data_IF_165411414036
#
_entry.id   IF_165411414036
#
_cell.length_a   1.000
_cell.length_b   1.000
_cell.length_c   1.000
_cell.angle_alpha   90.00
_cell.angle_beta   90.00
_cell.angle_gamma   90.00
#
_symmetry.space_group_name_H-M   'P 1'
#
loop_
_entity.id
_entity.type
_entity.pdbx_description
1 polymer ?
#
# COMPACT_ATOMS: atom_id res chain seq x y z
N UNK A 1 -35.39 -14.18 -5.42
CA UNK A 1 -35.73 -13.27 -6.12
C UNK A 1 -34.43 -12.55 -6.95
N UNK A 2 -33.85 -13.05 -8.35
CA UNK A 2 -32.95 -12.71 -9.24
C UNK A 2 -33.61 -11.35 -9.77
N UNK A 3 -33.19 -10.39 -8.62
CA UNK A 3 -33.04 -8.57 -9.09
C UNK A 3 -31.78 -8.53 -10.19
N UNK A 4 -32.24 -8.25 -11.35
CA UNK A 4 -31.61 -7.25 -12.14
C UNK A 4 -30.37 -6.22 -11.44
N UNK A 5 -29.29 -6.69 -10.70
CA UNK A 5 -28.37 -5.77 -9.67
C UNK A 5 -27.85 -5.06 -10.98
N UNK A 6 -27.97 -4.83 -12.23
CA UNK A 6 -27.12 -4.45 -13.34
C UNK A 6 -27.62 -3.21 -13.67
N UNK A 7 -29.20 -3.13 -13.28
CA UNK A 7 -30.26 -2.25 -13.85
C UNK A 7 -29.88 -0.99 -12.93
N UNK A 8 -29.44 -1.01 -11.81
CA UNK A 8 -29.58 -0.08 -10.66
C UNK A 8 -28.36 1.10 -10.56
N UNK A 9 -28.32 1.95 -10.25
CA UNK A 9 -26.87 2.81 -10.77
C UNK A 9 -26.35 2.57 -9.63
N UNK A 10 -24.76 3.14 -9.21
CA UNK A 10 -23.83 2.59 -8.45
C UNK A 10 -24.63 3.47 -6.73
N UNK A 11 -24.80 4.60 -7.20
CA UNK A 11 -24.96 5.15 -5.76
C UNK A 11 -26.42 4.23 -5.11
N UNK A 12 -27.42 4.01 -5.86
CA UNK A 12 -28.76 3.24 -5.74
C UNK A 12 -27.94 1.92 -4.83
N UNK A 13 -27.25 1.10 -5.23
CA UNK A 13 -26.95 -0.15 -4.82
C UNK A 13 -26.07 0.11 -3.55
N UNK A 14 -25.25 1.06 -3.26
CA UNK A 14 -24.65 1.69 -2.35
C UNK A 14 -25.68 2.22 -1.04
N UNK A 15 -26.54 2.85 -2.00
CA UNK A 15 -27.84 3.55 -1.17
C UNK A 15 -28.63 1.67 -0.10
N UNK A 16 -29.02 1.09 -1.10
CA UNK A 16 -29.21 0.05 -0.93
C UNK A 16 -28.97 -0.72 0.21
N UNK A 17 -27.43 -1.26 0.14
CA UNK A 17 -26.40 -1.81 1.15
C UNK A 17 -26.20 -1.27 2.56
N UNK A 18 -26.22 0.51 2.79
CA UNK A 18 -26.52 0.94 3.61
C UNK A 18 -27.13 1.76 4.29
N UNK A 19 -28.89 1.72 3.54
CA UNK A 19 -29.65 1.93 4.45
C UNK A 19 -30.97 0.99 4.77
N UNK A 20 -29.92 0.24 5.89
CA UNK A 20 -30.51 -0.37 6.80
C UNK A 20 -32.08 -1.56 6.33
N UNK A 21 -32.72 -1.68 5.12
CA UNK A 21 -33.34 -2.43 5.09
C UNK A 21 -33.44 -3.76 5.05
N UNK A 22 -33.69 -5.15 4.96
CA UNK A 22 -33.21 -6.44 5.24
C UNK A 22 -33.45 -6.62 3.58
N UNK A 23 -33.13 -6.79 2.50
CA UNK A 23 -32.70 -7.14 0.90
C UNK A 23 -32.38 -8.77 0.91
N UNK A 24 -32.35 -9.40 2.17
CA UNK A 24 -31.59 -10.71 2.26
C UNK A 24 -30.17 -10.89 2.47
N UNK A 25 -29.35 -11.78 3.09
CA UNK A 25 -28.50 -11.75 3.38
C UNK A 25 -27.25 -12.10 2.53
N UNK A 26 -27.12 -12.14 0.93
CA UNK A 26 -26.43 -12.27 -0.07
C UNK A 26 -26.61 -10.90 -0.87
N UNK A 27 -27.68 -9.97 -0.44
CA UNK A 27 -27.90 -8.71 -1.43
C UNK A 27 -26.37 -8.10 -1.69
N UNK A 28 -25.78 -7.73 0.09
CA UNK A 28 -24.58 -6.56 -0.25
C UNK A 28 -23.50 -6.92 -1.18
N UNK A 29 -23.23 -8.34 -0.92
CA UNK A 29 -22.22 -9.16 -1.53
C UNK A 29 -22.52 -8.81 -2.94
N UNK A 30 -23.66 -9.55 -3.62
CA UNK A 30 -24.22 -9.82 -4.74
C UNK A 30 -24.13 -8.71 -5.93
N UNK A 31 -24.58 -7.38 -5.04
CA UNK A 31 -24.69 -6.12 -5.28
C UNK A 31 -23.02 -5.38 -5.42
N UNK A 32 -22.12 -5.53 -4.38
CA UNK A 32 -20.80 -5.32 -4.41
C UNK A 32 -20.16 -6.24 -5.40
N UNK A 33 -19.78 -7.06 -4.98
CA UNK A 33 -18.52 -8.41 -6.21
C UNK A 33 -19.44 -8.20 -7.90
N UNK A 34 -20.54 -8.86 -7.52
CA UNK A 34 -21.48 -8.85 -8.80
C UNK A 34 -21.42 -7.32 -9.94
N UNK A 35 -21.72 -6.21 -9.38
CA UNK A 35 -21.84 -5.07 -10.29
C UNK A 35 -20.74 -4.11 -9.42
N UNK A 36 -20.88 -3.50 -8.39
CA UNK A 36 -20.36 -2.34 -8.14
C UNK A 36 -18.99 -2.56 -8.40
N UNK A 37 -17.78 -3.47 -7.90
CA UNK A 37 -16.60 -3.67 -8.24
C UNK A 37 -16.04 -3.83 -9.58
N UNK A 38 -17.61 -4.70 -10.46
CA UNK A 38 -17.07 -4.57 -11.68
C UNK A 38 -16.49 -3.29 -12.59
N UNK A 39 -17.92 -2.27 -11.96
CA UNK A 39 -17.92 -1.21 -12.61
C UNK A 39 -16.51 0.02 -12.30
N UNK A 40 -16.18 -0.46 -11.05
CA UNK A 40 -14.71 0.38 -10.74
C UNK A 40 -13.47 -0.21 -11.06
N UNK A 41 -13.68 -1.26 -11.14
CA UNK A 41 -12.35 -1.60 -12.18
C UNK A 41 -12.37 -1.68 -13.26
N UNK A 42 -13.57 -1.17 -14.02
CA UNK A 42 -13.62 -0.30 -15.60
C UNK A 42 -13.03 1.02 -15.56
N UNK A 43 -13.11 1.86 -14.60
CA UNK A 43 -13.01 2.85 -14.58
C UNK A 43 -14.65 3.26 -14.34
N UNK A 44 -15.70 3.37 -13.87
CA UNK A 44 -17.04 3.13 -14.28
C UNK A 44 -17.70 3.78 -13.00
N UNK A 45 -18.11 4.92 -12.68
CA UNK A 45 -18.87 5.55 -11.59
C UNK A 45 -17.63 5.68 -9.92
N UNK A 46 -16.72 5.92 -10.68
CA UNK A 46 -15.63 6.49 -9.50
C UNK A 46 -15.75 6.99 -8.42
N UNK A 47 -16.78 8.04 -8.73
CA UNK A 47 -16.92 9.17 -8.19
C UNK A 47 -17.58 8.36 -6.51
N UNK A 48 -18.29 7.34 -6.80
CA UNK A 48 -18.51 7.26 -5.62
C UNK A 48 -17.89 6.48 -4.51
N UNK A 49 -16.62 5.96 -5.09
CA UNK A 49 -15.64 5.67 -4.28
C UNK A 49 -14.55 6.86 -3.91
N UNK A 50 -14.67 7.49 -5.50
CA UNK A 50 -13.04 9.13 -4.63
C UNK A 50 -14.32 9.44 -3.22
N UNK A 51 -15.69 9.46 -3.27
CA UNK A 51 -16.09 10.31 -2.38
C UNK A 51 -16.50 9.64 -0.55
N UNK A 52 -16.33 8.14 -0.66
CA UNK A 52 -15.92 7.34 0.19
C UNK A 52 -14.15 8.01 0.64
N UNK A 53 -13.64 8.07 0.38
CA UNK A 53 -11.85 8.01 -0.02
C UNK A 53 -11.57 9.28 0.80
N UNK A 54 -12.20 10.21 0.02
CA UNK A 54 -12.31 11.50 0.76
C UNK A 54 -13.21 11.65 2.13
N UNK A 55 -13.90 11.11 2.06
CA UNK A 55 -14.92 11.85 3.34
C UNK A 55 -13.83 11.84 4.75
N UNK A 56 -14.94 13.17 5.64
CA UNK A 56 -14.34 13.02 6.89
C UNK A 56 -14.48 12.40 7.45
N UNK A 57 -15.17 11.25 7.67
CA UNK A 57 -15.38 10.21 8.57
C UNK A 57 -14.89 9.16 7.93
N UNK A 58 -14.04 8.99 9.44
CA UNK A 58 -13.00 7.95 9.53
C UNK A 58 -13.45 6.57 8.68
N UNK A 59 -14.71 6.18 8.94
CA UNK A 59 -15.28 4.57 8.78
C UNK A 59 -15.41 4.49 7.43
N UNK A 60 -16.41 5.77 6.75
CA UNK A 60 -16.49 5.79 5.27
C UNK A 60 -14.70 5.89 4.59
N UNK A 61 -13.89 6.51 4.95
CA UNK A 61 -12.56 6.14 4.22
C UNK A 61 -12.20 5.40 4.37
N UNK A 62 -12.31 4.44 5.47
CA UNK A 62 -12.10 2.79 5.75
C UNK A 62 -12.45 1.88 5.36
N UNK A 63 -13.57 2.33 4.87
CA UNK A 63 -14.54 1.68 3.86
C UNK A 63 -14.33 1.65 2.81
N UNK A 64 -13.77 2.88 2.08
CA UNK A 64 -13.30 3.16 0.34
C UNK A 64 -11.66 2.73 0.53
N UNK A 65 -11.22 2.75 1.07
CA UNK A 65 -10.09 1.55 1.57
C UNK A 65 -9.68 0.14 1.30
N UNK A 66 -10.82 -0.14 2.00
CA UNK A 66 -11.21 -2.18 1.59
C UNK A 66 -11.90 -1.72 0.33
N UNK A 67 -12.86 -1.05 -0.08
CA UNK A 67 -13.32 -0.99 -1.60
C UNK A 67 -11.98 -1.09 -2.94
N UNK A 68 -11.14 -0.09 -2.64
CA UNK A 68 -10.08 0.24 -3.39
C UNK A 68 -9.55 -1.46 -3.68
N UNK A 69 -9.08 -1.84 -2.18
CA UNK A 69 -8.20 -3.32 -2.91
C UNK A 69 -9.03 -4.23 -3.96
N UNK A 70 -10.12 -4.69 -3.70
CA UNK A 70 -11.16 -5.68 -4.28
C UNK A 70 -11.43 -5.20 -5.47
N UNK A 71 -12.11 -3.46 -6.05
CA UNK A 71 -12.12 -3.09 -7.59
C UNK A 71 -10.70 -3.02 -7.85
N UNK A 72 -9.57 -2.97 -7.62
CA UNK A 72 -8.18 -2.21 -8.13
C UNK A 72 -8.66 -1.45 -9.18
N UNK A 73 -8.95 -0.17 -8.87
CA UNK A 73 -9.64 0.55 -10.17
C UNK A 73 -8.52 1.31 -11.19
N UNK A 74 -8.64 1.54 -12.43
CA UNK A 74 -7.66 2.06 -13.12
C UNK A 74 -6.71 3.23 -12.43
N UNK A 75 -5.36 3.35 -12.60
CA UNK A 75 -4.37 3.98 -11.87
C UNK A 75 -5.04 5.45 -12.56
N UNK A 76 -4.87 5.65 -13.53
CA UNK A 76 -4.21 7.26 -13.87
C UNK A 76 -6.02 8.04 -13.44
N UNK A 77 -7.16 7.43 -13.31
CA UNK A 77 -8.22 7.94 -12.81
C UNK A 77 -8.08 8.49 -11.01
N UNK A 78 -7.32 7.33 -10.36
CA UNK A 78 -7.31 7.46 -8.73
C UNK A 78 -6.38 8.23 -8.29
N UNK A 79 -5.20 8.41 -9.00
CA UNK A 79 -3.83 8.48 -8.31
C UNK A 79 -3.41 9.27 -7.34
N UNK A 80 -4.43 10.76 -7.58
CA UNK A 80 -4.59 11.94 -6.68
C UNK A 80 -5.02 11.42 -5.60
N UNK A 81 -5.62 10.53 -5.49
CA UNK A 81 -7.04 10.42 -4.40
C UNK A 81 -6.13 9.02 -3.58
N UNK A 82 -5.53 8.27 -4.06
CA UNK A 82 -4.66 7.35 -3.51
C UNK A 82 -3.63 7.71 -2.79
N UNK A 83 -2.66 8.76 -3.75
CA UNK A 83 -1.75 9.42 -3.06
C UNK A 83 -2.05 10.16 -1.72
N UNK A 84 -3.03 10.56 -1.59
CA UNK A 84 -3.68 11.67 -0.13
C UNK A 84 -4.04 10.21 0.94
N UNK A 85 -4.28 9.28 0.78
CA UNK A 85 -4.40 7.86 1.74
C UNK A 85 -3.08 7.66 2.45
N UNK A 86 -2.30 8.02 1.97
CA UNK A 86 -0.81 8.00 2.76
C UNK A 86 -0.41 8.87 3.68
N UNK A 87 -1.09 10.14 3.77
CA UNK A 87 -1.54 10.96 5.39
C UNK A 87 -2.42 10.37 6.42
N UNK A 88 -3.17 9.64 6.11
CA UNK A 88 -4.61 9.58 6.37
C UNK A 88 -4.34 8.85 7.91
N UNK A 89 -4.61 9.62 9.21
CA UNK A 89 -4.73 8.89 10.54
C UNK A 89 -4.56 7.79 10.78
N UNK A 90 -5.83 6.97 9.72
CA UNK A 90 -5.76 5.59 10.20
C UNK A 90 -4.94 4.93 9.34
N UNK A 91 -4.43 3.55 10.11
CA UNK A 91 -3.19 2.92 9.55
C UNK A 91 -3.43 2.48 8.25
N UNK A 92 -5.22 1.46 8.40
CA UNK A 92 -5.57 0.88 6.94
C UNK A 92 -5.54 1.75 6.15
N UNK A 93 -6.18 2.79 5.95
CA UNK A 93 -5.64 3.59 4.48
C UNK A 93 -4.18 3.84 4.09
N UNK A 94 -3.34 3.93 5.17
CA UNK A 94 -1.83 4.39 4.54
C UNK A 94 -1.20 2.71 4.10
N UNK A 95 -1.57 1.80 4.95
CA UNK A 95 -1.14 0.48 4.51
C UNK A 95 -1.75 0.45 2.86
N UNK A 96 -3.56 0.58 2.46
CA UNK A 96 -4.06 0.57 1.55
C UNK A 96 -3.46 1.27 0.07
N UNK A 97 -2.92 2.80 0.54
CA UNK A 97 -2.16 2.83 -0.22
C UNK A 97 -1.05 2.38 -1.01
N UNK A 98 -0.42 1.92 0.56
CA UNK A 98 0.96 1.30 -0.32
C UNK A 98 0.65 -0.07 -1.16
N UNK A 99 -0.42 -0.68 -0.63
CA UNK A 99 -0.68 -1.91 -1.55
C UNK A 99 -1.66 -1.62 -2.43
N UNK A 100 -1.92 -0.59 -3.35
CA UNK A 100 -2.25 0.14 -4.56
C UNK A 100 -1.11 0.66 -5.28
N UNK A 101 -0.60 1.00 -4.58
CA UNK A 101 1.17 1.49 -5.79
C UNK A 101 1.42 0.38 -6.12
N UNK A 102 1.56 -0.57 -4.89
CA UNK A 102 2.26 -1.89 -5.58
C UNK A 102 2.13 -2.72 -6.41
N UNK A 103 0.32 -2.38 -6.47
CA UNK A 103 -0.62 -3.57 -7.55
C UNK A 103 -0.65 -3.05 -8.93
N UNK A 104 -0.62 -1.48 -9.18
CA UNK A 104 -0.79 -1.00 -9.93
C UNK A 104 0.62 -0.63 -10.93
N UNK A 105 1.46 -0.90 -10.03
CA UNK A 105 3.02 -0.17 -10.69
C UNK A 105 3.32 1.53 -10.83
N UNK A 106 2.37 2.43 -10.11
CA UNK A 106 1.86 3.77 -10.17
C UNK A 106 3.34 4.43 -9.04
N UNK A 107 4.54 5.37 -9.86
CA UNK A 107 5.37 5.39 -8.90
C UNK A 107 5.62 7.16 -9.86
N UNK A 108 6.07 7.97 -8.49
CA UNK A 108 6.21 9.04 -8.99
C UNK A 108 7.16 9.96 -7.83
N UNK A 109 8.05 11.08 -7.95
CA UNK A 109 8.72 11.46 -6.55
C UNK A 109 7.86 11.97 -5.69
N UNK A 110 6.26 12.35 -5.82
CA UNK A 110 5.24 12.59 -4.53
C UNK A 110 4.83 10.94 -3.95
N UNK A 111 5.12 10.21 -4.57
CA UNK A 111 4.69 8.55 -4.29
C UNK A 111 6.28 7.99 -3.33
N UNK A 112 7.48 9.00 -4.02
CA UNK A 112 8.40 8.25 -3.45
C UNK A 112 8.67 8.90 -2.16
N UNK A 113 8.07 10.21 -1.72
CA UNK A 113 7.99 10.79 -0.49
C UNK A 113 7.17 10.11 0.50
N UNK A 114 6.20 9.47 0.48
CA UNK A 114 5.18 8.83 0.81
C UNK A 114 5.77 7.87 1.25
N UNK A 115 6.23 6.67 0.26
CA UNK A 115 6.85 5.62 0.64
C UNK A 115 7.42 5.83 1.54
N UNK A 116 8.55 6.41 1.53
CA UNK A 116 9.36 7.37 2.81
C UNK A 116 9.01 7.11 3.84
N UNK A 117 7.88 8.04 3.79
CA UNK A 117 7.12 7.93 5.06
C UNK A 117 6.35 6.52 5.90
N UNK A 118 6.14 6.00 4.73
CA UNK A 118 5.37 4.47 5.29
C UNK A 118 6.55 3.78 5.93
N UNK A 119 7.82 3.62 5.32
CA UNK A 119 8.64 3.17 5.78
C UNK A 119 9.10 3.34 6.95
N UNK A 120 8.90 4.69 7.50
CA UNK A 120 8.93 5.28 8.93
C UNK A 120 7.76 4.94 9.91
N UNK A 121 6.56 4.67 9.31
CA UNK A 121 5.54 4.07 9.78
C UNK A 121 5.86 3.62 11.40
N UNK A 122 5.10 3.85 12.40
CA UNK A 122 4.99 3.15 13.49
C UNK A 122 4.40 2.10 13.23
N UNK A 123 2.73 1.94 12.39
CA UNK A 123 2.17 0.88 12.00
C UNK A 123 2.98 -0.11 11.54
N UNK A 124 3.33 -1.81 12.11
CA UNK A 124 4.07 -2.77 11.52
C UNK A 124 3.65 -2.75 10.24
N UNK A 125 2.26 -3.16 9.85
CA UNK A 125 1.27 -3.26 8.37
C UNK A 125 1.93 -2.42 7.80
N UNK A 126 2.07 -1.21 7.91
CA UNK A 126 2.71 -0.07 6.72
C UNK A 126 3.59 -0.04 6.22
N UNK A 127 4.48 -0.58 7.69
CA UNK A 127 6.00 -0.71 7.40
C UNK A 127 6.34 -1.72 6.93
N UNK A 128 6.08 -3.34 6.97
CA UNK A 128 6.41 -4.25 6.64
C UNK A 128 6.09 -4.27 4.80
N UNK A 129 4.44 -3.67 4.72
CA UNK A 129 4.19 -3.54 3.18
C UNK A 129 4.93 -2.44 2.10
N UNK A 130 5.74 -1.98 2.96
CA UNK A 130 6.34 -0.60 2.20
C UNK A 130 7.81 -1.37 1.96
N UNK A 131 8.27 -2.50 2.66
CA UNK A 131 8.99 -3.13 2.81
C UNK A 131 9.07 -4.45 1.82
N UNK A 132 8.01 -4.34 1.57
CA UNK A 132 7.42 -5.45 0.33
C UNK A 132 7.81 -5.28 -0.99
N UNK A 133 7.08 -3.59 -1.03
CA UNK A 133 6.82 -2.53 -1.80
C UNK A 133 7.89 -2.46 -2.39
N UNK A 134 9.59 -2.32 -1.65
CA UNK A 134 10.70 -1.76 -2.51
C UNK A 134 11.22 -3.23 -2.54
N UNK A 135 10.84 -4.78 -2.34
CA UNK A 135 11.61 -5.54 -2.68
C UNK A 135 11.21 -5.87 -4.41
N UNK A 136 9.48 -5.44 -4.06
CA UNK A 136 8.65 -5.27 -5.84
C UNK A 136 9.00 -4.70 -6.80
N UNK A 137 9.49 -3.69 -6.48
CA UNK A 137 9.76 -2.36 -7.87
C UNK A 137 11.12 -2.64 -8.17
N UNK A 138 10.88 -2.43 -9.78
CA UNK A 138 11.84 -2.25 -10.39
C UNK A 138 12.99 -1.71 -10.01
N UNK A 139 14.45 -1.99 -10.58
CA UNK A 139 15.51 -1.34 -10.31
C UNK A 139 15.76 0.17 -10.30
N UNK A 140 15.03 0.78 -11.24
CA UNK A 140 14.96 2.23 -10.96
C UNK A 140 14.48 2.86 -10.01
N UNK A 141 12.84 2.52 -9.74
CA UNK A 141 12.17 2.93 -9.10
C UNK A 141 12.85 2.48 -7.49
N UNK A 142 13.47 1.43 -7.21
CA UNK A 142 14.12 0.89 -6.03
C UNK A 142 15.07 1.73 -5.39
N UNK A 143 16.28 2.23 -6.75
CA UNK A 143 17.40 2.78 -6.76
C UNK A 143 16.97 3.94 -5.94
N UNK A 144 16.25 4.91 -7.00
CA UNK A 144 15.53 6.05 -7.03
C UNK A 144 15.29 6.58 -5.11
N UNK A 145 14.11 5.32 -5.15
CA UNK A 145 13.51 5.04 -3.31
C UNK A 145 14.53 5.48 -2.08
N UNK A 146 15.63 4.97 -2.64
CA UNK A 146 16.94 4.62 -1.99
C UNK A 146 17.23 6.16 -1.43
N UNK A 147 17.27 6.42 -2.61
CA UNK A 147 17.93 7.78 -2.71
C UNK A 147 16.90 8.99 -1.88
N UNK A 148 15.89 8.81 -2.29
CA UNK A 148 15.04 9.82 -1.34
C UNK A 148 14.98 9.37 -0.01
N UNK A 149 14.65 7.88 0.45
CA UNK A 149 14.90 7.73 2.25
C UNK A 149 16.49 7.90 2.49
N UNK A 150 17.56 7.80 1.72
CA UNK A 150 19.03 8.67 2.27
C UNK A 150 18.93 9.84 2.40
N UNK A 151 18.49 10.83 1.75
CA UNK A 151 17.90 12.30 1.86
C UNK A 151 17.48 12.73 3.14
N UNK A 152 16.47 11.82 3.76
CA UNK A 152 15.77 11.91 4.66
C UNK A 152 14.09 12.20 4.83
N UNK A 153 13.84 12.55 3.83
CA UNK A 153 12.54 11.88 3.07
C UNK A 153 11.58 11.19 4.04
N UNK A 154 10.39 11.99 4.37
CA UNK A 154 9.14 11.09 5.33
C UNK A 154 9.46 11.49 6.92
N UNK A 155 11.01 11.94 6.83
CA UNK A 155 11.04 12.13 8.45
C UNK A 155 9.77 13.03 8.78
N UNK A 156 9.49 13.14 10.71
CA UNK A 156 8.29 13.62 10.45
C UNK A 156 9.34 14.94 11.72
N UNK A 157 9.02 16.43 11.51
CA UNK A 157 9.56 17.60 11.47
C UNK A 157 9.34 17.33 13.18
N UNK A 158 10.25 16.48 13.97
CA UNK A 158 9.98 16.69 15.28
C UNK A 158 10.61 18.04 15.81
N UNK A 159 9.89 18.79 16.73
CA UNK A 159 10.63 20.49 17.40
C UNK A 159 10.02 19.86 19.13
N UNK A 160 10.82 18.91 19.60
CA UNK A 160 10.62 18.64 21.27
C UNK A 160 11.21 19.60 21.92
N UNK A 161 10.62 20.56 22.97
CA UNK A 161 11.69 21.67 23.51
C UNK A 161 12.75 21.09 23.91
N UNK A 162 13.24 19.85 24.13
CA UNK A 162 14.74 19.35 24.17
C UNK A 162 15.09 19.32 23.39
N UNK A 163 16.53 19.32 22.79
CA UNK A 163 17.51 18.90 21.76
C UNK A 163 17.61 17.87 21.87
N UNK A 164 18.22 17.12 23.03
CA UNK A 164 18.45 15.73 22.56
C UNK A 164 17.56 15.09 22.75
N UNK A 165 16.34 15.03 23.30
CA UNK A 165 15.42 14.21 22.55
C UNK A 165 14.70 13.90 20.91
N UNK A 166 15.02 15.48 20.80
CA UNK A 166 14.71 15.27 19.16
C UNK A 166 16.01 15.09 18.45
N UNK A 167 17.60 14.79 18.77
CA UNK A 167 18.13 14.29 18.38
C UNK A 167 18.10 12.55 18.53
N UNK A 168 17.67 12.28 19.77
CA UNK A 168 16.96 10.50 20.03
C UNK A 168 16.02 10.05 18.60
N UNK A 169 15.19 10.68 18.52
CA UNK A 169 13.87 10.41 17.37
C UNK A 169 13.93 10.50 15.93
N UNK A 170 15.05 11.58 15.75
CA UNK A 170 15.68 11.50 14.03
C UNK A 170 16.83 10.29 14.01
N UNK A 171 17.63 10.10 15.42
CA UNK A 171 18.55 8.99 15.03
C UNK A 171 18.18 7.85 14.95
N UNK A 172 17.06 7.28 16.09
CA UNK A 172 15.46 6.32 15.81
C UNK A 172 14.97 6.42 13.98
N UNK A 173 14.57 6.97 13.67
CA UNK A 173 14.17 7.10 12.89
C UNK A 173 15.06 6.76 11.58
N UNK A 174 16.30 7.62 11.50
CA UNK A 174 17.50 6.84 10.90
C UNK A 174 17.63 5.43 10.88
N UNK A 175 18.05 4.51 11.56
CA UNK A 175 18.22 3.42 12.26
C UNK A 175 17.08 2.60 11.25
N UNK A 176 15.42 3.05 11.87
CA UNK A 176 14.49 2.39 11.36
C UNK A 176 14.63 2.27 9.81
N UNK A 177 14.49 3.08 8.50
CA UNK A 177 14.77 4.12 7.67
C UNK A 177 15.88 2.90 6.85
N UNK A 178 17.14 2.67 7.39
CA UNK A 178 18.02 2.24 6.96
C UNK A 178 18.17 0.29 7.27
N UNK A 179 17.79 0.04 8.05
CA UNK A 179 17.07 -1.57 8.43
C UNK A 179 16.12 -1.94 7.42
N UNK A 180 14.94 -0.90 7.23
CA UNK A 180 13.77 -1.43 5.85
C UNK A 180 14.69 -1.60 4.33
N UNK A 181 15.48 -0.52 4.13
CA UNK A 181 16.17 -0.72 3.01
C UNK A 181 17.31 -2.11 2.64
N UNK A 182 17.88 -2.22 4.09
CA UNK A 182 18.17 -3.21 4.18
C UNK A 182 18.05 -4.84 3.71
N UNK A 183 16.90 -4.58 4.59
CA UNK A 183 15.77 -6.08 4.44
C UNK A 183 15.30 -5.91 2.88
N UNK A 184 15.15 -5.00 2.14
CA UNK A 184 14.43 -5.08 1.28
C UNK A 184 16.06 -5.31 0.12
N UNK A 185 17.17 -4.78 -0.10
CA UNK A 185 18.23 -4.65 -0.35
C UNK A 185 18.60 -6.58 -0.15
N UNK A 186 18.91 -7.02 0.92
CA UNK A 186 19.00 -8.51 0.93
C UNK A 186 18.02 -9.73 0.00
N UNK A 187 17.11 -9.73 0.88
CA UNK A 187 15.57 -10.02 -0.12
C UNK A 187 15.67 -9.91 -1.90
N UNK A 188 16.07 -8.64 -2.64
CA UNK A 188 16.56 -8.63 -3.63
C UNK A 188 17.52 -9.20 -4.16
N UNK A 189 18.64 -9.57 -3.59
CA UNK A 189 20.08 -10.47 -3.56
C UNK A 189 19.24 -11.80 -3.73
N UNK A 190 18.10 -12.19 -2.88
CA UNK A 190 17.75 -13.43 -2.80
C UNK A 190 17.76 -14.10 -1.62
N UNK A 191 18.64 -13.08 -1.07
CA UNK A 191 19.26 -13.78 0.94
C UNK A 191 17.28 -14.57 1.70
N UNK A 192 17.55 -15.48 1.80
CA UNK A 192 16.27 -15.96 2.49
C UNK A 192 15.94 -14.94 3.68
N UNK A 193 14.63 -14.58 3.94
CA UNK A 193 13.65 -14.03 5.47
C UNK A 193 14.08 -14.54 6.26
N UNK A 194 14.85 -16.14 6.77
CA UNK A 194 14.97 -16.86 7.92
C UNK A 194 16.47 -15.77 8.73
N UNK A 195 17.37 -16.46 7.35
CA UNK A 195 18.78 -15.49 7.70
C UNK A 195 18.83 -13.99 7.99
N UNK A 196 17.86 -13.22 7.21
CA UNK A 196 17.93 -11.57 7.27
C UNK A 196 17.47 -11.54 9.03
N UNK A 197 16.53 -12.50 9.03
CA UNK A 197 15.88 -12.47 10.63
C UNK A 197 16.44 -12.42 11.50
N UNK A 198 17.39 -13.73 11.47
CA UNK A 198 18.87 -13.77 12.59
C UNK A 198 19.73 -12.71 12.73
N UNK A 199 19.85 -11.73 11.75
CA UNK A 199 21.01 -11.32 11.56
C UNK A 199 20.50 -9.62 11.30
N UNK A 200 19.20 -9.28 11.78
CA UNK A 200 18.36 -7.85 11.92
C UNK A 200 17.34 -8.21 13.16
N UNK A 201 18.17 -8.52 14.15
CA UNK A 201 17.61 -8.67 15.36
C UNK A 201 16.36 -7.03 16.33
N UNK A 202 16.68 -5.92 15.24
CA UNK A 202 15.74 -4.98 15.91
C UNK A 202 14.82 -4.38 15.08
N UNK A 203 14.84 -5.30 13.78
CA UNK A 203 13.35 -5.24 13.36
C UNK A 203 12.29 -5.85 13.69
N UNK A 204 11.02 -5.62 13.68
CA UNK A 204 9.88 -6.71 14.30
C UNK A 204 9.69 -7.82 14.20
N UNK A 205 9.40 -8.97 14.87
CA UNK A 205 8.99 -10.06 14.05
C UNK A 205 7.84 -10.11 13.39
N UNK A 206 6.89 -9.56 13.67
CA UNK A 206 5.56 -9.07 12.71
C UNK A 206 5.93 -8.62 10.99
N UNK A 207 7.17 -7.91 11.18
CA UNK A 207 7.65 -7.62 9.72
C UNK A 207 8.42 -8.98 8.91
N UNK A 208 8.97 -9.45 9.34
CA UNK A 208 9.46 -10.80 9.22
C UNK A 208 8.24 -12.15 8.78
N UNK A 209 7.21 -11.90 9.97
CA UNK A 209 6.11 -13.02 9.53
C UNK A 209 5.24 -12.60 8.37
N UNK A 210 4.82 -11.11 7.98
CA UNK A 210 4.41 -10.71 6.90
C UNK A 210 5.04 -10.87 6.01
N UNK A 211 6.57 -10.88 5.53
CA UNK A 211 6.97 -10.69 4.10
C UNK A 211 7.58 -12.32 4.00
N UNK A 212 7.50 -13.22 5.02
CA UNK A 212 7.20 -14.75 4.71
C UNK A 212 5.78 -15.30 4.46
N UNK A 213 4.48 -14.92 4.53
CA UNK A 213 3.66 -15.08 4.03
C UNK A 213 3.54 -14.15 2.61
N UNK A 214 4.21 -13.45 2.64
CA UNK A 214 4.48 -12.86 0.68
C UNK A 214 5.57 -13.42 0.14
N UNK A 215 6.67 -14.78 0.55
CA UNK A 215 7.73 -15.42 -0.02
C UNK A 215 6.92 -15.29 -1.12
N UNK A 216 6.18 -16.00 -1.56
CA UNK A 216 5.67 -16.81 -3.03
C UNK A 216 5.64 -15.61 -3.78
N UNK A 217 5.05 -13.98 -3.31
CA UNK A 217 5.06 -13.13 -4.60
C UNK A 217 6.56 -12.34 -4.46
N UNK A 218 7.75 -12.30 -3.55
CA UNK A 218 8.45 -11.92 -3.73
C UNK A 218 9.52 -13.02 -5.04
N UNK A 219 9.81 -14.31 -4.33
CA UNK A 219 9.94 -15.26 -5.34
C UNK A 219 9.83 -14.99 -7.37
N UNK A 220 8.57 -14.61 -6.84
CA UNK A 220 8.10 -14.13 -8.44
C UNK A 220 8.57 -13.12 -8.96
N UNK A 221 8.77 -11.43 -8.05
CA UNK A 221 9.41 -10.94 -7.80
C UNK A 221 11.31 -10.72 -8.77
N UNK A 222 11.70 -11.56 -7.91
CA UNK A 222 13.07 -12.11 -8.05
C UNK A 222 13.51 -12.47 -9.88
N UNK A 223 12.07 -13.65 -10.21
CA UNK A 223 12.33 -14.26 -11.21
C UNK A 223 12.10 -13.44 -12.27
N UNK A 224 11.15 -12.54 -12.55
CA UNK A 224 10.64 -11.37 -13.12
C UNK A 224 12.43 -10.24 -13.51
N UNK A 225 12.65 -10.07 -12.37
CA UNK A 225 14.35 -8.85 -12.13
C UNK A 225 15.12 -9.92 -13.25
N UNK A 226 15.60 -11.36 -12.79
CA UNK A 226 16.40 -12.11 -13.73
C UNK A 226 15.82 -12.45 -15.10
N UNK A 227 14.67 -12.48 -15.59
CA UNK A 227 14.03 -12.58 -16.91
C UNK A 227 14.49 -11.09 -17.73
N UNK A 228 14.28 -10.11 -16.92
CA UNK A 228 14.61 -8.55 -17.99
C UNK A 228 16.30 -8.55 -17.73
N UNK A 229 16.90 -8.57 -16.56
CA UNK A 229 18.04 -9.09 -17.11
C UNK A 229 18.54 -9.72 -17.96
N UNK A 230 18.44 -11.07 -18.00
CA UNK A 230 18.85 -12.31 -19.19
C UNK A 230 18.02 -11.29 -20.62
N UNK A 231 17.29 -10.71 -20.54
CA UNK A 231 16.57 -10.23 -21.99
C UNK A 231 17.44 -8.52 -22.65
N UNK A 232 17.75 -8.26 -21.08
CA UNK A 232 18.97 -6.90 -21.44
C UNK A 232 20.08 -7.54 -22.07
N UNK A 233 20.45 -8.52 -21.64
CA UNK A 233 21.56 -9.15 -22.01
C UNK A 233 21.93 -10.17 -23.03
N UNK A 234 20.95 -10.02 -24.26
CA UNK A 234 20.96 -11.28 -25.10
C UNK A 234 21.49 -10.37 -26.02
N UNK A 235 21.47 -11.09 -27.08
CA UNK A 235 23.16 -10.89 -28.24
C UNK A 235 23.36 -9.36 -28.91
#
# INVERSE_FOLDING_TARGET
MSSDLAAYTTNDLLRMIHGGEDLGPDFAYNALWGTVFGRWRKGIDLDSLIELLQSEKSSERQRGAWYLDEASPPKDQIADIVIKLADDPISHCRWRFVAYVTNSGLYSDAIADRLAASLLDLDLYVRAETIFWAVWADDANFDHFVGVVLSGAGTKPYRFRNPQTTAFWRESERKRAARGIEIAQRLRAGESIASIRESVPEEDSYSFDKLAFLDHAIKRALERRAQKANAASGP
#
